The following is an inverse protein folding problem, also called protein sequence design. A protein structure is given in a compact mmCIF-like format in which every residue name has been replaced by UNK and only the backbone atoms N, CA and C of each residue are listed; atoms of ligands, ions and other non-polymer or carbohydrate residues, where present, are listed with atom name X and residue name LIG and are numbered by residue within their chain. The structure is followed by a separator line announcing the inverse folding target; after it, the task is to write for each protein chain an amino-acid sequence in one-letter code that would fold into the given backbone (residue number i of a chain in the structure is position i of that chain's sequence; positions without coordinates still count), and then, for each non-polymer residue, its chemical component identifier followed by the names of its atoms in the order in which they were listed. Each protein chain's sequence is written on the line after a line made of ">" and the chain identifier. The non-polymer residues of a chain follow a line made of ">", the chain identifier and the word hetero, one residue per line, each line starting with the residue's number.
data_IF_273764117496
#
_entry.id   IF_273764117496
#
_cell.length_a   1.000
_cell.length_b   1.000
_cell.length_c   1.000
_cell.angle_alpha   90.00
_cell.angle_beta   90.00
_cell.angle_gamma   90.00
#
_symmetry.space_group_name_H-M   'P 1'
#
loop_
_entity.id
_entity.type
_entity.pdbx_description
1 polymer ?
#
# COMPACT_ATOMS: atom_id res chain seq x y z
N UNK A 1 -16.88 -19.54 6.83
CA UNK A 1 -15.80 -18.81 6.97
C UNK A 1 -15.74 -17.69 5.77
N UNK A 2 -16.60 -16.66 5.78
CA UNK A 2 -16.59 -15.70 4.21
C UNK A 2 -14.67 -15.30 4.12
N UNK A 3 -14.08 -15.68 3.33
CA UNK A 3 -12.26 -15.08 3.39
C UNK A 3 -12.97 -14.07 2.33
N UNK A 4 -12.58 -13.06 2.72
CA UNK A 4 -12.30 -11.33 2.66
C UNK A 4 -11.64 -11.50 1.55
N UNK A 5 -11.30 -12.00 0.40
CA UNK A 5 -10.68 -12.12 -0.57
C UNK A 5 -10.88 -10.38 -1.29
N UNK A 6 -9.48 -9.44 -0.82
CA UNK A 6 -9.41 -8.33 -1.64
C UNK A 6 -10.04 -8.42 -3.58
N UNK A 7 -11.01 -7.61 -3.77
CA UNK A 7 -11.77 -7.26 -4.91
C UNK A 7 -10.37 -6.99 -5.96
N UNK A 8 -10.11 -7.95 -7.09
CA UNK A 8 -9.27 -6.86 -7.81
C UNK A 8 -9.88 -5.89 -8.63
N UNK A 9 -9.62 -4.53 -8.60
CA UNK A 9 -10.05 -3.49 -9.22
C UNK A 9 -9.80 -3.63 -10.71
N UNK A 10 -10.68 -3.37 -11.14
CA UNK A 10 -11.21 -3.64 -13.15
C UNK A 10 -9.70 -2.44 -13.79
N UNK A 11 -9.15 -2.73 -14.01
CA UNK A 11 -7.83 -1.76 -14.95
C UNK A 11 -8.61 -0.53 -15.84
N UNK A 12 -9.57 -1.11 -16.52
CA UNK A 12 -10.57 0.05 -17.54
C UNK A 12 -11.04 1.06 -16.73
N UNK A 13 -11.00 0.69 -15.24
CA UNK A 13 -11.91 1.98 -14.86
C UNK A 13 -10.66 2.92 -13.84
N UNK A 14 -9.52 2.29 -13.72
CA UNK A 14 -8.15 2.73 -13.33
C UNK A 14 -7.61 3.83 -14.46
N UNK A 15 -7.52 3.84 -15.90
CA UNK A 15 -7.49 4.13 -16.97
C UNK A 15 -8.32 5.01 -17.35
N UNK A 16 -9.75 4.79 -16.95
CA UNK A 16 -10.97 6.29 -17.31
C UNK A 16 -10.45 7.72 -16.10
N UNK A 17 -9.25 7.30 -14.76
CA UNK A 17 -9.27 8.84 -14.33
C UNK A 17 -8.53 9.71 -14.80
N UNK A 18 -8.36 10.84 -14.48
CA UNK A 18 -7.49 11.35 -15.26
C UNK A 18 -6.28 11.56 -14.35
N UNK A 19 -5.74 10.60 -14.57
CA UNK A 19 -4.12 10.09 -14.27
C UNK A 19 -3.20 10.74 -15.38
N UNK A 20 -3.47 10.41 -16.91
CA UNK A 20 -2.72 10.69 -17.59
C UNK A 20 -2.19 9.73 -18.51
N UNK A 21 -2.44 8.49 -17.70
CA UNK A 21 -1.51 7.01 -17.90
C UNK A 21 -2.46 5.94 -19.25
N UNK A 22 -1.38 5.20 -19.91
CA UNK A 22 -1.61 4.75 -20.93
C UNK A 22 -1.58 3.49 -20.94
N UNK A 23 -2.10 2.32 -21.33
CA UNK A 23 -1.97 1.22 -21.43
C UNK A 23 -0.35 0.66 -22.25
N UNK A 24 0.03 1.73 -22.82
CA UNK A 24 1.14 1.62 -23.79
C UNK A 24 2.57 1.99 -22.68
N UNK A 25 2.15 3.11 -21.63
CA UNK A 25 2.91 3.28 -20.63
C UNK A 25 3.66 1.77 -20.03
N UNK A 26 2.35 1.52 -19.46
CA UNK A 26 2.05 -0.12 -18.46
C UNK A 26 2.99 -1.20 -19.42
N UNK A 27 2.41 -1.06 -21.02
CA UNK A 27 3.33 -2.06 -21.95
C UNK A 27 5.23 -1.77 -21.48
N UNK A 28 5.48 -0.55 -21.82
CA UNK A 28 6.93 -0.11 -21.23
C UNK A 28 7.50 -1.08 -20.42
N UNK A 29 6.78 -0.64 -19.21
CA UNK A 29 7.28 -0.89 -17.73
C UNK A 29 7.36 -2.28 -17.53
N UNK A 30 6.05 -3.21 -18.22
CA UNK A 30 6.04 -4.66 -18.09
C UNK A 30 7.55 -5.38 -18.84
N UNK A 31 7.63 -4.61 -19.91
CA UNK A 31 8.79 -4.32 -20.82
C UNK A 31 10.30 -4.95 -20.13
N UNK A 32 9.97 -3.74 -19.52
CA UNK A 32 11.27 -3.39 -18.63
C UNK A 32 11.90 -4.58 -17.34
N UNK A 33 10.32 -4.43 -16.80
CA UNK A 33 10.77 -5.80 -15.60
C UNK A 33 10.73 -7.38 -15.78
N UNK A 34 10.68 -7.82 -17.17
CA UNK A 34 11.14 -8.87 -17.90
C UNK A 34 12.66 -9.02 -17.61
N UNK A 35 12.97 -7.75 -18.13
CA UNK A 35 14.26 -7.94 -18.47
C UNK A 35 15.13 -7.81 -16.68
N UNK A 36 14.52 -7.83 -15.53
CA UNK A 36 15.04 -7.60 -14.24
C UNK A 36 14.75 -8.94 -13.68
N UNK A 37 15.91 -10.12 -13.65
CA UNK A 37 15.21 -11.18 -13.04
C UNK A 37 15.43 -11.17 -11.59
N UNK A 38 15.53 -10.62 -10.52
CA UNK A 38 15.85 -10.29 -9.51
C UNK A 38 14.47 -9.52 -8.90
N UNK A 39 13.86 -8.86 -9.70
CA UNK A 39 12.23 -8.23 -9.14
C UNK A 39 11.51 -9.62 -9.86
N UNK A 40 10.39 -9.76 -8.69
CA UNK A 40 9.23 -10.63 -8.88
C UNK A 40 8.19 -10.07 -10.25
N UNK A 41 8.24 -11.28 -11.03
CA UNK A 41 7.39 -11.17 -12.12
C UNK A 41 5.96 -11.50 -11.90
N UNK A 42 5.35 -11.26 -10.71
CA UNK A 42 3.78 -11.66 -10.52
C UNK A 42 3.60 -10.21 -10.06
N UNK A 43 4.33 -8.66 -10.50
CA UNK A 43 3.68 -7.78 -10.14
C UNK A 43 2.12 -7.62 -10.57
N UNK A 44 1.11 -7.02 -10.25
CA UNK A 44 0.14 -6.56 -11.11
C UNK A 44 -0.20 -5.34 -11.59
N UNK A 45 -0.60 -5.15 -12.72
CA UNK A 45 -0.53 -3.50 -13.63
C UNK A 45 -1.21 -2.86 -12.46
N UNK A 46 -1.93 -2.97 -11.96
CA UNK A 46 -2.62 -2.12 -11.00
C UNK A 46 -1.61 -1.54 -9.83
N UNK A 47 -0.12 -2.22 -10.00
CA UNK A 47 1.00 -1.87 -9.13
C UNK A 47 2.07 -1.22 -9.61
N UNK A 48 1.87 -1.48 -11.18
CA UNK A 48 2.49 -0.58 -12.21
C UNK A 48 1.72 0.35 -11.92
N UNK A 49 0.46 0.37 -12.57
CA UNK A 49 -0.31 1.73 -12.46
C UNK A 49 -0.27 2.91 -11.30
N UNK A 50 0.19 2.08 -10.18
CA UNK A 50 0.02 3.14 -8.76
C UNK A 50 1.33 3.58 -8.72
N UNK A 51 2.31 2.53 -8.70
CA UNK A 51 4.09 3.45 -9.15
C UNK A 51 4.08 3.97 -10.15
N UNK A 52 3.57 3.87 -11.08
CA UNK A 52 3.95 4.97 -12.24
C UNK A 52 3.18 6.51 -11.53
N UNK A 53 2.35 6.49 -11.56
CA UNK A 53 1.07 7.22 -10.84
C UNK A 53 1.95 8.37 -9.85
N UNK A 54 2.79 7.36 -8.54
CA UNK A 54 3.11 7.64 -7.80
C UNK A 54 3.94 8.72 -8.23
N UNK A 55 5.05 8.58 -9.06
CA UNK A 55 6.57 9.02 -9.50
C UNK A 55 6.04 9.76 -10.51
N UNK A 56 4.88 10.47 -10.38
CA UNK A 56 4.59 11.67 -11.49
C UNK A 56 4.74 11.12 -13.20
N UNK A 57 4.75 9.94 -13.50
CA UNK A 57 4.88 9.30 -14.73
C UNK A 57 6.53 9.08 -15.15
N UNK A 58 6.99 9.66 -14.37
CA UNK A 58 8.43 9.48 -14.63
C UNK A 58 8.63 7.78 -14.88
N UNK A 59 9.41 7.40 -15.65
CA UNK A 59 10.19 5.78 -15.97
C UNK A 59 10.88 6.07 -15.33
N UNK A 60 12.05 6.41 -15.02
CA UNK A 60 13.39 6.36 -14.60
C UNK A 60 13.40 6.20 -13.02
N UNK A 61 12.48 7.20 -12.44
CA UNK A 61 11.79 7.37 -11.07
C UNK A 61 10.84 5.88 -10.69
N UNK A 62 10.17 5.63 -11.46
CA UNK A 62 9.39 4.28 -11.47
C UNK A 62 9.81 3.05 -11.32
N UNK A 63 11.40 3.02 -12.03
CA UNK A 63 12.09 2.14 -11.93
C UNK A 63 12.56 1.30 -10.91
N UNK A 64 13.18 2.83 -10.22
CA UNK A 64 14.09 3.01 -8.96
C UNK A 64 13.25 2.76 -7.95
N UNK A 65 11.80 3.34 -7.99
CA UNK A 65 11.04 3.05 -7.14
C UNK A 65 10.89 1.41 -6.89
N UNK A 66 10.29 0.49 -8.00
CA UNK A 66 10.13 -0.16 -7.90
C UNK A 66 11.16 -1.40 -7.22
N UNK A 67 12.33 -1.22 -7.83
CA UNK A 67 14.03 -1.99 -7.22
C UNK A 67 13.77 -1.96 -5.94
N UNK A 68 14.13 -0.53 -5.06
CA UNK A 68 14.09 -0.63 -4.17
C UNK A 68 13.16 -0.94 -3.13
N UNK A 69 11.39 -0.40 -3.36
CA UNK A 69 10.32 -2.04 -2.89
C UNK A 69 10.54 -2.74 -2.66
N UNK A 70 10.95 -3.45 -3.32
CA UNK A 70 11.15 -4.98 -3.51
C UNK A 70 12.41 -5.30 -2.87
N UNK A 71 13.43 -4.32 -2.86
CA UNK A 71 14.63 -4.81 -1.78
C UNK A 71 13.65 -4.45 -0.76
N UNK A 72 13.38 -3.75 -0.36
CA UNK A 72 13.27 -3.48 1.19
C UNK A 72 11.84 -4.21 1.63
N UNK A 73 10.94 -4.93 0.80
CA UNK A 73 10.05 -6.17 0.77
C UNK A 73 11.00 -7.21 1.57
N UNK A 74 12.26 -7.18 0.97
CA UNK A 74 12.83 -8.83 1.26
C UNK A 74 13.58 -8.22 2.53
N UNK A 75 14.65 -7.38 2.38
CA UNK A 75 15.02 -7.49 3.73
C UNK A 75 14.24 -6.88 4.91
N UNK A 76 12.92 -6.59 4.71
CA UNK A 76 12.40 -6.15 6.24
C UNK A 76 11.04 -7.41 6.47
N UNK A 77 11.45 -8.19 6.06
CA UNK A 77 10.45 -9.37 6.30
C UNK A 77 9.71 -9.24 7.17
N UNK A 78 10.20 -9.05 8.76
CA UNK A 78 9.12 -8.76 9.81
C UNK A 78 8.26 -7.58 9.56
N UNK A 79 7.99 -7.19 9.02
CA UNK A 79 7.30 -6.08 8.70
C UNK A 79 6.25 -6.58 7.37
N UNK A 80 6.61 -7.15 6.28
CA UNK A 80 6.32 -7.32 5.03
C UNK A 80 5.20 -8.61 5.27
N UNK A 81 5.98 -9.50 5.41
CA UNK A 81 5.77 -10.99 5.82
C UNK A 81 4.69 -11.24 6.99
N UNK A 82 3.66 -12.17 6.59
CA UNK A 82 3.07 -12.75 7.63
C UNK A 82 2.08 -11.75 8.46
N UNK A 83 1.27 -10.94 7.66
CA UNK A 83 0.52 -9.90 7.47
C UNK A 83 -1.05 -9.91 8.55
N UNK A 84 -0.81 -11.06 9.92
CA UNK A 84 -1.71 -11.36 10.53
C UNK A 84 -1.92 -10.32 11.90
N UNK A 85 -3.17 -10.46 12.67
CA UNK A 85 -3.27 -9.49 13.74
C UNK A 85 -2.63 -10.67 14.55
N UNK A 86 -1.36 -10.61 15.34
CA UNK A 86 -1.20 -11.76 16.38
C UNK A 86 -1.36 -10.98 17.75
N UNK A 87 -1.09 -11.43 18.77
CA UNK A 87 -0.56 -10.65 20.37
C UNK A 87 0.19 -9.44 20.40
N UNK A 88 1.29 -9.44 19.49
CA UNK A 88 1.88 -8.18 19.44
C UNK A 88 1.29 -6.49 18.88
N UNK A 89 0.59 -7.25 17.60
CA UNK A 89 -0.82 -6.44 17.09
C UNK A 89 -1.43 -5.68 18.35
N UNK A 90 -2.04 -6.44 18.68
CA UNK A 90 -2.99 -6.25 19.53
C UNK A 90 -2.61 -5.82 20.72
N UNK A 91 -1.43 -5.56 21.04
CA UNK A 91 -0.62 -5.11 22.23
C UNK A 91 -0.37 -3.21 21.47
N UNK A 92 0.09 -3.60 20.63
CA UNK A 92 0.45 -2.24 19.44
C UNK A 92 -0.89 -1.62 19.62
N UNK A 93 -2.05 -1.86 19.15
CA UNK A 93 -3.69 -1.01 19.13
C UNK A 93 -4.19 -0.94 20.26
N UNK A 94 -3.66 -1.59 21.74
CA UNK A 94 -3.93 -1.15 22.83
C UNK A 94 -3.07 0.48 23.44
N UNK A 95 -1.80 0.55 22.76
CA UNK A 95 -0.47 1.34 23.20
C UNK A 95 -0.91 2.52 22.48
N UNK A 96 -1.09 2.45 20.90
CA UNK A 96 -1.28 3.51 19.73
C UNK A 96 -2.55 3.57 19.26
N UNK A 97 -3.12 4.24 18.69
CA UNK A 97 -4.09 4.49 18.74
C UNK A 97 -4.06 4.82 16.82
N UNK A 98 -4.61 4.09 16.08
CA UNK A 98 -4.28 4.47 14.26
C UNK A 98 -5.91 4.16 13.85
N UNK A 99 -6.31 5.10 13.21
CA UNK A 99 -7.36 5.41 12.64
C UNK A 99 -7.57 6.57 11.24
N UNK A 100 -7.97 5.15 10.88
CA UNK A 100 -8.47 6.15 9.28
C UNK A 100 -9.57 7.21 9.43
N UNK A 101 -9.40 8.13 9.28
CA UNK A 101 -10.87 9.03 8.74
C UNK A 101 -11.63 8.87 8.37
N UNK A 102 -12.73 8.76 8.50
CA UNK A 102 -13.85 8.97 7.04
C UNK A 102 -13.93 9.64 5.92
N UNK A 103 -13.32 10.95 6.55
CA UNK A 103 -13.01 12.29 5.93
C UNK A 103 -12.00 12.11 4.72
N UNK A 104 -11.91 13.25 3.75
CA UNK A 104 -11.03 13.42 2.93
C UNK A 104 -10.35 14.38 3.11
N UNK A 105 -8.93 14.79 2.58
CA UNK A 105 -8.49 16.54 2.40
C UNK A 105 -9.34 16.73 1.44
N UNK A 106 -9.33 18.52 1.18
CA UNK A 106 -9.45 18.94 0.27
C UNK A 106 -9.29 18.69 -1.32
N UNK A 107 -8.01 18.22 -1.23
CA UNK A 107 -7.03 17.43 -2.30
C UNK A 107 -7.37 15.70 -2.52
N UNK A 108 -8.44 15.27 -2.04
CA UNK A 108 -9.14 14.14 -1.70
C UNK A 108 -8.35 12.97 -1.33
N UNK A 109 -7.27 13.19 -0.64
CA UNK A 109 -6.12 12.23 0.45
C UNK A 109 -7.01 11.98 1.52
N UNK A 110 -6.55 10.45 1.76
CA UNK A 110 -7.19 9.50 2.95
C UNK A 110 -6.17 10.32 4.27
N UNK A 111 -6.71 10.37 5.36
CA UNK A 111 -5.82 11.23 6.57
C UNK A 111 -6.10 9.71 7.47
N UNK A 112 -5.26 9.46 7.48
CA UNK A 112 -4.70 8.37 9.22
C UNK A 112 -4.45 8.87 9.87
N UNK A 113 -5.27 9.25 11.35
CA UNK A 113 -4.74 10.03 12.55
C UNK A 113 -4.23 9.06 13.66
N UNK A 114 -2.91 9.34 14.18
CA UNK A 114 -1.95 8.82 14.77
C UNK A 114 -2.31 9.01 16.08
N UNK A 115 -2.22 8.26 17.38
CA UNK A 115 -1.83 8.98 18.34
C UNK A 115 -1.29 7.88 19.61
N UNK A 116 -0.45 8.37 20.16
CA UNK A 116 0.52 7.10 21.20
C UNK A 116 -0.39 7.31 22.23
N UNK A 117 -0.72 6.35 22.91
CA UNK A 117 -1.99 6.21 24.16
C UNK A 117 -1.31 6.30 25.48
N UNK A 118 -0.02 5.36 25.00
CA UNK A 118 1.31 4.83 26.14
C UNK A 118 2.44 5.96 25.75
N UNK A 119 3.01 6.65 26.34
CA UNK A 119 4.14 7.50 25.92
C UNK A 119 5.46 7.11 26.73
N UNK A 120 5.55 5.71 27.56
CA UNK A 120 6.99 5.35 27.75
C UNK A 120 7.36 4.82 26.79
N UNK A 121 8.96 5.13 26.34
CA UNK A 121 9.49 4.55 25.05
C UNK A 121 9.75 3.44 25.44
N UNK A 122 9.90 2.70 26.69
CA UNK A 122 10.24 1.20 26.98
C UNK A 122 9.02 0.31 26.70
N UNK A 123 7.68 1.13 26.77
CA UNK A 123 6.49 -0.55 26.32
C UNK A 123 6.22 0.08 24.77
N UNK A 124 7.35 0.95 23.83
CA UNK A 124 7.10 1.06 22.39
C UNK A 124 7.33 0.21 21.45
N UNK A 125 6.67 -0.86 20.76
CA UNK A 125 7.15 -1.66 19.95
C UNK A 125 7.15 -1.17 18.31
N UNK A 126 8.39 -0.48 18.52
CA UNK A 126 8.21 0.58 16.79
C UNK A 126 7.74 -0.79 15.60
N UNK A 127 8.51 -1.92 15.41
CA UNK A 127 8.68 -2.68 14.77
C UNK A 127 7.18 -3.35 13.73
N UNK A 128 6.20 -3.59 15.42
CA UNK A 128 5.27 -4.12 15.22
C UNK A 128 4.15 -2.95 15.06
N UNK A 129 4.30 -1.62 15.66
CA UNK A 129 3.72 -0.52 14.98
C UNK A 129 3.71 -0.18 13.81
N UNK A 130 4.81 0.02 13.11
CA UNK A 130 5.23 0.31 11.88
C UNK A 130 4.20 -1.03 11.29
N UNK A 131 3.82 -2.38 11.11
CA UNK A 131 3.70 -3.30 10.50
C UNK A 131 2.12 -2.73 10.86
N UNK A 132 1.38 -2.75 11.88
CA UNK A 132 0.31 -2.51 11.57
C UNK A 132 -0.09 -1.36 11.33
N UNK A 133 0.26 0.16 11.12
CA UNK A 133 0.12 0.87 9.70
C UNK A 133 -0.09 0.55 8.56
N UNK A 134 0.95 -0.14 7.93
CA UNK A 134 1.07 -0.55 6.64
C UNK A 134 0.17 -1.79 6.46
N UNK A 135 -0.55 -2.75 7.39
CA UNK A 135 -2.13 -3.84 7.33
C UNK A 135 -2.96 -2.76 6.78
N UNK A 136 -3.06 -1.66 7.97
CA UNK A 136 -3.94 -0.85 7.94
C UNK A 136 -4.09 -0.11 6.63
N UNK A 137 -3.28 0.60 5.88
CA UNK A 137 -3.44 1.22 4.74
C UNK A 137 -3.18 0.36 3.59
N UNK A 138 -3.14 -1.11 3.38
CA UNK A 138 -3.52 -1.56 2.52
C UNK A 138 -4.65 -2.34 2.51
N UNK A 139 -5.62 -2.42 3.86
CA UNK A 139 -7.02 -3.12 4.06
C UNK A 139 -7.55 -1.61 3.41
N UNK A 140 -7.30 -0.39 3.77
CA UNK A 140 -8.35 0.78 3.49
C UNK A 140 -8.20 1.22 2.12
N UNK A 141 -7.60 0.57 1.37
CA UNK A 141 -8.30 0.87 -0.17
C UNK A 141 -8.79 0.26 -0.97
N UNK A 142 -10.13 -0.81 -0.06
CA UNK A 142 -10.88 -1.96 -0.47
C UNK A 142 -12.66 -1.58 -0.02
N UNK A 143 -12.34 0.00 0.74
CA UNK A 143 -13.53 0.80 0.80
C UNK A 143 -14.12 1.68 0.29
N UNK A 144 -14.11 1.78 -1.42
CA UNK A 144 -15.26 2.21 -2.00
C UNK A 144 -16.45 1.45 -1.73
N UNK A 145 -17.10 1.38 -0.79
CA UNK A 145 -18.22 0.89 -0.44
C UNK A 145 -19.36 2.01 -0.84
N UNK A 146 -19.88 2.40 -1.71
CA UNK A 146 -20.99 3.09 -1.92
C UNK A 146 -21.93 4.28 -1.37
N UNK A 147 -22.19 4.55 -2.20
CA UNK A 147 -23.16 6.38 -2.23
C UNK A 147 -23.69 6.06 -0.70
N UNK A 148 -23.70 7.36 -0.34
CA UNK A 148 -24.77 7.64 0.70
C UNK A 148 -25.33 9.10 0.05
N UNK A 149 -26.36 8.71 -0.64
CA UNK A 149 -27.27 9.54 -0.73
C UNK A 149 -27.71 9.97 0.47
#
# INVERSE_FOLDING_TARGET
>A
MNSYVARSFPLEEEYKKPTGITPQDIARLRKWLATQPHLPQHITDLDLILSFHSCKRCMETTKKLLDTHYTMKTNFDAIFKNRIVDDKIELVLKRVLLNPLPTRTKDGDAILYTRLLDTDPKNYLFQESLRAVLMLLGCGNTKKVHGLA
#
